data_IF_729836942752
#
_entry.id   IF_729836942752
#
_cell.length_a   1.000
_cell.length_b   1.000
_cell.length_c   1.000
_cell.angle_alpha   90.00
_cell.angle_beta   90.00
_cell.angle_gamma   90.00
#
_symmetry.space_group_name_H-M   'P 1'
#
loop_
_entity.id
_entity.type
_entity.pdbx_description
1 polymer ?
#
# COMPACT_ATOMS: atom_id res chain seq x y z
N UNK A 1 25.60 -0.33 17.62
CA UNK A 1 24.40 0.80 17.12
C UNK A 1 23.61 0.08 15.82
N UNK A 2 23.59 -0.66 14.98
CA UNK A 2 22.47 -1.08 14.47
C UNK A 2 21.52 -2.16 14.64
N UNK A 3 21.60 -2.83 16.11
CA UNK A 3 20.89 -4.02 16.35
C UNK A 3 19.72 -3.33 17.38
N UNK A 4 19.99 -2.23 17.79
CA UNK A 4 19.07 -0.98 19.00
C UNK A 4 18.19 -0.42 18.19
N UNK A 5 18.66 -0.24 16.78
CA UNK A 5 17.59 0.78 16.03
C UNK A 5 16.55 -0.63 15.52
N UNK A 6 17.23 -1.55 15.10
CA UNK A 6 16.36 -2.48 14.41
C UNK A 6 15.51 -3.05 15.50
N UNK A 7 15.43 -2.94 16.92
CA UNK A 7 14.40 -3.50 17.86
C UNK A 7 13.59 -2.39 17.83
N UNK A 8 14.18 -0.99 17.98
CA UNK A 8 13.27 0.22 18.39
C UNK A 8 12.10 -0.08 17.60
N UNK A 9 12.50 0.30 15.94
CA UNK A 9 12.07 0.16 14.84
C UNK A 9 10.30 -0.81 14.86
N UNK A 10 11.49 -2.21 15.24
CA UNK A 10 10.41 -2.95 15.32
C UNK A 10 9.19 -3.01 16.34
N UNK A 11 9.70 -2.57 17.73
CA UNK A 11 9.06 -2.71 18.97
C UNK A 11 7.47 -1.62 18.39
N UNK A 12 8.11 0.03 17.54
CA UNK A 12 7.09 0.96 17.40
C UNK A 12 5.92 0.49 16.30
N UNK A 13 6.88 -0.42 14.76
CA UNK A 13 5.71 -0.98 13.85
C UNK A 13 4.76 -1.74 15.10
N UNK A 14 4.97 -2.80 15.85
CA UNK A 14 4.37 -3.48 16.35
C UNK A 14 2.92 -3.24 17.80
N UNK A 15 3.74 -1.65 17.65
CA UNK A 15 3.06 -1.21 18.66
C UNK A 15 1.76 -0.17 17.97
N UNK A 16 2.17 0.20 16.84
CA UNK A 16 1.32 0.57 15.92
C UNK A 16 -0.07 -0.33 15.47
N UNK A 17 0.87 -1.37 14.99
CA UNK A 17 -0.41 -2.57 14.33
C UNK A 17 -1.50 -2.96 15.63
N UNK A 18 -0.85 -3.33 16.63
CA UNK A 18 -1.42 -3.40 17.68
C UNK A 18 -2.54 -2.46 18.08
N UNK A 19 -2.22 -1.56 17.89
CA UNK A 19 -3.32 -0.26 17.97
C UNK A 19 -4.39 -0.15 17.26
N UNK A 20 -3.92 -0.06 15.91
CA UNK A 20 -4.51 -0.46 14.63
C UNK A 20 -5.97 -1.70 15.28
N UNK A 21 -5.48 -2.43 15.67
CA UNK A 21 -6.20 -4.17 15.39
C UNK A 21 -7.18 -3.48 17.07
N UNK A 22 -6.54 -3.21 18.11
CA UNK A 22 -7.14 -3.25 19.14
C UNK A 22 -8.33 -1.85 19.72
N UNK A 23 -7.73 -1.06 18.42
CA UNK A 23 -8.60 0.16 18.55
C UNK A 23 -10.28 0.52 18.30
N UNK A 24 -11.12 -0.51 18.05
CA UNK A 24 -12.42 -0.74 18.50
C UNK A 24 -12.63 -0.59 19.69
N UNK A 25 -11.72 -1.50 20.74
CA UNK A 25 -11.98 -1.76 22.37
C UNK A 25 -10.97 -0.41 22.91
N UNK A 26 -10.83 0.40 22.88
CA UNK A 26 -9.72 1.61 23.02
C UNK A 26 -10.57 2.34 23.09
N UNK A 27 -11.32 2.82 21.72
CA UNK A 27 -12.17 4.17 21.45
C UNK A 27 -13.03 4.74 22.65
N UNK A 28 -12.87 5.79 23.25
CA UNK A 28 -13.60 5.87 24.30
C UNK A 28 -15.28 6.80 23.69
N UNK A 29 -15.48 7.00 22.53
CA UNK A 29 -16.21 7.62 22.11
C UNK A 29 -16.50 7.37 20.50
N UNK A 30 -16.87 5.95 20.27
CA UNK A 30 -16.82 5.31 19.21
C UNK A 30 -18.19 6.38 18.50
N UNK A 31 -19.49 6.49 18.65
CA UNK A 31 -20.13 7.14 18.22
C UNK A 31 -19.65 8.75 17.62
N UNK A 32 -18.80 9.27 17.97
CA UNK A 32 -18.43 10.78 17.57
C UNK A 32 -17.35 10.10 16.07
N UNK A 33 -16.70 8.75 16.27
CA UNK A 33 -15.98 8.82 15.47
C UNK A 33 -16.92 8.53 13.70
N UNK A 34 -17.75 8.06 13.94
CA UNK A 34 -18.61 7.51 12.68
C UNK A 34 -19.38 9.24 12.51
N UNK A 35 -20.11 9.70 12.88
CA UNK A 35 -20.87 11.21 12.85
C UNK A 35 -21.97 11.82 13.65
N UNK A 36 -21.42 11.42 15.09
CA UNK A 36 -22.22 12.00 15.96
C UNK A 36 -21.50 13.28 16.30
N UNK A 37 -22.28 14.32 16.16
CA UNK A 37 -21.46 15.98 16.67
C UNK A 37 -21.54 16.07 17.85
N UNK A 38 -21.21 16.50 18.40
CA UNK A 38 -21.67 17.37 19.60
C UNK A 38 -21.25 19.00 20.22
N UNK A 39 -21.81 20.21 19.19
CA UNK A 39 -21.40 21.09 19.02
C UNK A 39 -20.95 22.02 20.21
N UNK A 40 -22.21 21.64 21.37
CA UNK A 40 -21.73 21.90 22.57
C UNK A 40 -20.35 22.14 23.41
N UNK A 41 -19.73 21.49 23.03
CA UNK A 41 -18.42 21.10 23.34
C UNK A 41 -17.00 21.06 22.10
N UNK A 42 -17.16 22.29 21.13
CA UNK A 42 -16.59 22.66 19.82
C UNK A 42 -15.13 22.79 20.38
N UNK A 43 -14.35 22.64 20.12
CA UNK A 43 -12.91 23.43 20.18
C UNK A 43 -12.64 23.08 22.04
N UNK A 44 -12.67 22.18 22.59
CA UNK A 44 -12.39 22.00 23.89
C UNK A 44 -10.82 21.61 24.39
N UNK A 45 -9.95 22.37 25.08
CA UNK A 45 -9.14 21.89 25.67
C UNK A 45 -8.83 20.83 26.20
N UNK A 46 -7.76 20.31 26.07
CA UNK A 46 -7.22 18.99 26.83
C UNK A 46 -7.88 19.12 27.93
N UNK A 47 -8.75 17.45 28.98
CA UNK A 47 -8.94 17.87 29.70
C UNK A 47 -9.42 15.71 30.30
N UNK A 48 -9.83 15.51 31.15
CA UNK A 48 -9.89 14.20 31.81
C UNK A 48 -10.56 13.43 30.72
N UNK A 49 -12.03 14.29 30.46
CA UNK A 49 -13.01 13.08 29.43
C UNK A 49 -12.29 12.99 27.97
N UNK A 50 -11.56 14.30 27.64
CA UNK A 50 -10.93 14.20 26.30
C UNK A 50 -9.46 14.51 26.64
N UNK A 51 -8.86 14.13 26.34
CA UNK A 51 -7.89 13.48 26.07
C UNK A 51 -7.14 14.49 25.45
N UNK A 52 -7.26 15.07 24.17
CA UNK A 52 -6.94 15.76 23.26
C UNK A 52 -7.72 16.63 22.68
N UNK A 53 -8.84 17.05 23.51
CA UNK A 53 -9.60 17.83 23.40
C UNK A 53 -10.64 17.37 22.13
N UNK A 54 -11.42 18.41 21.71
CA UNK A 54 -12.41 18.06 20.43
C UNK A 54 -12.34 19.09 19.38
N UNK A 55 -12.95 18.52 18.65
CA UNK A 55 -12.82 19.29 17.02
C UNK A 55 -13.89 20.30 17.23
N UNK A 56 -13.64 21.12 15.65
CA UNK A 56 -14.84 22.03 15.51
C UNK A 56 -15.99 21.59 15.66
N UNK A 57 -16.40 20.60 15.85
CA UNK A 57 -17.62 19.49 15.41
C UNK A 57 -17.66 19.05 17.13
N UNK A 58 -17.04 19.52 18.09
CA UNK A 58 -17.03 18.78 19.20
C UNK A 58 -16.56 17.34 19.66
N UNK A 59 -16.39 16.84 18.49
CA UNK A 59 -15.62 15.46 18.30
C UNK A 59 -14.89 15.00 19.25
N UNK A 60 -13.95 13.77 19.82
CA UNK A 60 -13.27 13.71 20.60
C UNK A 60 -11.80 13.09 19.67
N UNK A 61 -10.90 14.15 19.59
CA UNK A 61 -9.81 14.09 18.59
C UNK A 61 -9.07 12.87 19.00
N UNK A 62 -8.83 12.44 20.22
CA UNK A 62 -8.51 11.70 20.70
C UNK A 62 -9.16 9.96 20.07
N UNK A 63 -10.33 9.59 20.38
CA UNK A 63 -11.13 8.58 19.44
C UNK A 63 -10.81 8.69 17.41
N UNK A 64 -10.76 9.79 17.19
CA UNK A 64 -10.70 10.09 15.99
C UNK A 64 -8.78 9.51 15.64
N UNK A 65 -8.53 9.78 15.82
CA UNK A 65 -6.93 9.54 15.74
C UNK A 65 -6.64 7.63 15.71
N UNK A 66 -7.37 6.90 16.51
CA UNK A 66 -7.10 5.91 16.47
C UNK A 66 -7.95 5.23 15.83
N UNK A 67 -9.21 5.86 15.23
CA UNK A 67 -9.41 4.79 14.50
C UNK A 67 -8.81 5.48 12.74
N UNK A 68 -8.59 6.73 12.33
CA UNK A 68 -7.77 7.53 12.16
C UNK A 68 -6.85 6.10 11.28
N UNK A 69 -5.65 6.22 12.38
CA UNK A 69 -4.69 5.29 12.57
C UNK A 69 -5.20 4.01 11.70
N UNK A 70 -6.39 3.14 12.15
CA UNK A 70 -6.90 2.19 11.70
C UNK A 70 -6.97 2.18 9.99
N UNK A 71 -7.97 3.03 9.95
CA UNK A 71 -8.10 3.14 8.50
C UNK A 71 -7.18 3.69 7.48
N UNK A 72 -6.19 3.60 8.07
CA UNK A 72 -5.23 4.25 7.46
C UNK A 72 -4.09 3.58 6.51
N UNK A 73 -4.41 2.43 8.02
CA UNK A 73 -3.10 1.20 7.84
C UNK A 73 -3.77 -0.20 6.83
N UNK A 74 -5.09 0.18 6.87
CA UNK A 74 -5.47 -1.36 6.03
C UNK A 74 -6.06 -0.71 4.84
N UNK A 75 -6.27 0.42 4.28
CA UNK A 75 -6.27 1.56 3.32
C UNK A 75 -4.74 1.25 2.35
N UNK A 76 -3.93 1.64 3.35
CA UNK A 76 -2.41 1.48 3.16
C UNK A 76 -1.80 -0.09 2.25
N UNK A 77 -2.57 -1.34 3.56
CA UNK A 77 -2.09 -2.40 3.24
C UNK A 77 -2.86 -3.26 1.83
N UNK A 78 -4.15 -2.26 2.03
CA UNK A 78 -4.89 -3.08 0.35
C UNK A 78 -4.23 -2.24 -0.94
N UNK A 79 -3.88 -1.29 -0.53
CA UNK A 79 -3.19 -0.32 -1.99
C UNK A 79 -2.34 -1.49 -2.37
N UNK A 80 -1.34 -1.74 -1.75
CA UNK A 80 -0.09 -1.80 -2.07
C UNK A 80 -0.12 -3.30 -2.43
N UNK A 81 -1.38 -4.21 -1.58
CA UNK A 81 -1.13 -5.65 -1.93
C UNK A 81 -1.89 -5.90 -3.61
N UNK A 82 -2.69 -4.68 -3.82
CA UNK A 82 -3.40 -4.78 -5.24
C UNK A 82 -2.06 -4.37 -6.03
N UNK A 83 -1.54 -3.40 -5.88
CA UNK A 83 -0.01 -3.07 -7.00
C UNK A 83 0.82 -3.84 -6.90
N UNK A 84 0.89 -4.81 -5.73
CA UNK A 84 2.03 -6.17 -5.67
C UNK A 84 1.31 -6.85 -6.53
N UNK A 85 -0.03 -7.15 -6.43
CA UNK A 85 -0.75 -8.80 -7.27
C UNK A 85 -0.55 -8.51 -8.83
N UNK A 86 -0.96 -7.23 -9.11
CA UNK A 86 -0.63 -6.84 -10.44
C UNK A 86 0.58 -6.55 -10.77
N UNK A 87 1.41 -5.88 -10.27
CA UNK A 87 2.78 -6.16 -10.99
C UNK A 87 3.77 -7.08 -10.39
N UNK A 88 3.68 -7.79 -10.05
CA UNK A 88 4.23 -9.14 -9.70
C UNK A 88 3.94 -9.93 -10.56
N UNK A 89 2.60 -10.17 -11.18
CA UNK A 89 1.96 -10.64 -12.45
C UNK A 89 2.38 -10.29 -13.44
N UNK A 90 2.21 -9.08 -13.73
CA UNK A 90 2.98 -8.56 -15.31
C UNK A 90 4.51 -8.94 -15.45
N UNK A 91 4.78 -8.45 -14.07
CA UNK A 91 6.93 -8.82 -13.89
C UNK A 91 6.83 -10.36 -14.19
N UNK A 92 6.35 -11.23 -13.73
CA UNK A 92 6.70 -12.36 -13.79
C UNK A 92 6.50 -13.17 -15.14
N UNK A 93 5.27 -12.46 -16.30
CA UNK A 93 4.92 -12.80 -17.16
C UNK A 93 5.91 -12.05 -18.16
N UNK A 94 6.15 -10.81 -18.23
CA UNK A 94 7.00 -10.28 -19.08
C UNK A 94 8.62 -11.02 -18.87
N UNK A 95 9.31 -11.03 -17.47
CA UNK A 95 10.62 -11.68 -17.43
C UNK A 95 10.83 -13.59 -17.94
N UNK A 96 9.51 -13.82 -18.16
CA UNK A 96 8.71 -15.20 -18.23
C UNK A 96 9.24 -15.47 -19.67
N UNK A 97 8.19 -14.92 -20.20
CA UNK A 97 8.08 -14.74 -21.77
C UNK A 97 9.45 -14.36 -22.47
N UNK A 98 9.60 -13.19 -22.36
CA UNK A 98 10.51 -12.59 -23.28
C UNK A 98 10.25 -11.86 -24.34
N UNK A 99 11.05 -11.42 -25.37
CA UNK A 99 10.74 -11.16 -26.63
C UNK A 99 9.64 -9.82 -26.95
N UNK A 100 8.57 -10.18 -27.57
CA UNK A 100 7.35 -8.77 -28.20
C UNK A 100 7.01 -8.55 -26.31
N UNK A 101 6.07 -9.90 -26.16
CA UNK A 101 5.64 -9.61 -24.89
C UNK A 101 6.02 -9.16 -23.71
N UNK A 102 7.23 -9.23 -23.11
CA UNK A 102 8.09 -8.54 -22.34
C UNK A 102 8.50 -7.04 -23.01
N UNK A 103 8.24 -6.97 -24.09
CA UNK A 103 8.54 -5.56 -24.48
C UNK A 103 7.60 -4.56 -24.60
N UNK A 104 6.41 -4.89 -24.79
CA UNK A 104 5.05 -4.35 -24.48
C UNK A 104 4.57 -4.63 -23.05
N UNK A 105 5.07 -4.88 -22.11
CA UNK A 105 4.46 -4.81 -20.97
C UNK A 105 5.22 -3.36 -20.51
N UNK A 106 6.60 -3.77 -20.50
CA UNK A 106 7.28 -2.71 -20.48
C UNK A 106 7.40 -1.25 -20.93
N UNK A 107 6.98 -1.08 -22.10
CA UNK A 107 6.38 -0.12 -22.72
C UNK A 107 5.17 0.74 -22.23
N UNK A 108 4.56 -0.15 -22.41
CA UNK A 108 3.26 0.41 -20.71
C UNK A 108 3.61 0.67 -19.64
N UNK A 109 4.66 -0.01 -18.72
CA UNK A 109 5.15 0.26 -17.53
C UNK A 109 6.19 1.59 -17.92
N UNK A 110 6.66 1.55 -18.57
CA UNK A 110 7.59 2.87 -19.04
C UNK A 110 6.85 4.41 -19.14
N UNK A 111 5.74 3.51 -19.98
CA UNK A 111 4.78 5.01 -19.86
C UNK A 111 3.90 5.58 -18.10
N UNK A 112 3.66 4.62 -17.83
CA UNK A 112 3.20 5.09 -16.10
C UNK A 112 4.27 5.69 -15.62
N UNK A 113 5.86 5.24 -15.37
CA UNK A 113 6.73 5.57 -14.96
C UNK A 113 7.32 6.53 -15.65
N UNK A 114 6.62 7.61 -16.22
CA UNK A 114 7.18 9.02 -17.01
C UNK A 114 6.56 9.76 -16.39
N UNK A 115 5.08 9.45 -15.82
CA UNK A 115 4.62 10.53 -14.22
C UNK A 115 4.96 10.07 -13.09
N UNK A 116 5.14 11.61 -12.43
CA UNK A 116 5.25 11.13 -10.88
C UNK A 116 3.79 10.92 -10.71
N UNK A 117 4.34 9.64 -9.45
CA UNK A 117 3.28 8.74 -9.13
C UNK A 117 2.41 9.32 -8.11
N UNK A 118 2.29 10.10 -7.52
CA UNK A 118 1.61 11.31 -6.31
C UNK A 118 0.75 12.20 -7.57
N UNK A 119 1.17 12.68 -8.47
CA UNK A 119 0.50 13.52 -9.68
C UNK A 119 -0.71 12.28 -9.92
N UNK A 120 -0.23 11.54 -10.55
CA UNK A 120 -0.74 10.05 -11.17
C UNK A 120 -1.81 10.12 -10.44
N UNK A 121 -1.99 9.38 -9.18
CA UNK A 121 -2.80 9.47 -8.25
C UNK A 121 -3.65 10.19 -8.16
N UNK A 122 -3.28 11.39 -7.45
CA UNK A 122 -4.15 12.66 -7.59
C UNK A 122 -5.37 13.02 -8.62
N UNK A 123 -4.56 12.81 -10.43
CA UNK A 123 -5.25 13.02 -11.29
C UNK A 123 -6.38 11.65 -11.53
N UNK A 124 -6.06 10.51 -11.27
CA UNK A 124 -6.93 9.20 -11.26
C UNK A 124 -7.94 9.45 -10.18
N UNK A 125 -7.38 9.88 -8.94
CA UNK A 125 -8.45 10.48 -7.64
C UNK A 125 -9.78 10.84 -8.36
N UNK A 126 -9.25 12.74 -8.66
CA UNK A 126 -9.93 13.31 -9.20
C UNK A 126 -11.04 12.80 -10.34
N UNK A 127 -10.72 11.98 -11.15
CA UNK A 127 -11.82 11.25 -12.24
C UNK A 127 -12.72 10.59 -11.82
N UNK A 128 -12.22 10.08 -10.49
CA UNK A 128 -13.15 8.75 -9.67
C UNK A 128 -14.25 9.04 -8.43
N UNK A 129 -13.69 10.01 -8.71
CA UNK A 129 -14.58 10.92 -7.45
C UNK A 129 -14.25 10.95 -6.06
N UNK A 130 -14.49 11.30 -4.90
CA UNK A 130 -13.73 11.44 -3.19
C UNK A 130 -14.30 10.02 -2.54
N UNK A 131 -13.63 9.00 -2.73
CA UNK A 131 -14.07 7.51 -2.47
C UNK A 131 -12.89 7.08 -1.36
N UNK A 132 -13.33 6.49 -0.03
CA UNK A 132 -12.09 5.92 0.52
C UNK A 132 -11.15 4.60 -0.61
N UNK A 133 -12.35 3.65 -1.25
CA UNK A 133 -12.02 2.63 -2.33
C UNK A 133 -11.20 3.54 -3.45
N UNK A 134 -12.00 4.43 -3.70
CA UNK A 134 -11.17 5.05 -5.49
C UNK A 134 -9.51 5.69 -4.99
N UNK A 135 -9.67 6.42 -4.05
CA UNK A 135 -8.16 6.84 -3.26
C UNK A 135 -7.44 5.37 -3.41
N UNK A 136 -7.21 4.34 -3.10
CA UNK A 136 -6.46 2.99 -2.57
C UNK A 136 -6.80 2.59 -4.44
N UNK A 137 -7.38 2.13 -5.24
CA UNK A 137 -6.75 1.94 -6.25
C UNK A 137 -6.63 3.38 -7.15
N UNK A 138 -6.74 4.35 -7.10
CA UNK A 138 -6.12 5.43 -7.79
C UNK A 138 -4.22 4.86 -7.64
N UNK A 139 -3.93 4.73 -6.01
CA UNK A 139 -2.30 4.79 -5.44
C UNK A 139 -1.83 3.16 -5.81
N UNK A 140 -3.14 2.29 -6.18
CA UNK A 140 -2.77 0.92 -6.92
C UNK A 140 -2.19 0.78 -8.23
N UNK A 141 -3.13 1.91 -8.93
CA UNK A 141 -2.66 2.35 -10.57
C UNK A 141 -1.38 2.60 -10.91
N UNK A 142 -0.87 3.60 -9.57
CA UNK A 142 -0.35 4.17 -10.04
C UNK A 142 1.50 3.73 -9.46
N UNK A 143 1.55 2.65 -8.53
CA UNK A 143 2.47 2.07 -7.94
C UNK A 143 2.83 0.68 -8.45
N UNK A 144 1.51 0.20 -9.50
CA UNK A 144 2.03 -1.30 -9.41
C UNK A 144 3.51 -1.38 -10.76
N UNK A 145 3.64 -0.41 -11.44
CA UNK A 145 4.97 -0.35 -12.63
C UNK A 145 6.01 -0.44 -12.11
N UNK A 146 6.26 -0.37 -10.75
CA UNK A 146 7.42 -0.44 -9.73
C UNK A 146 7.70 -1.74 -9.56
N UNK A 147 6.58 -3.25 -8.67
CA UNK A 147 6.47 -3.78 -8.54
C UNK A 147 7.05 -4.63 -9.84
N UNK A 148 6.31 -4.16 -10.92
CA UNK A 148 7.18 -4.90 -12.27
C UNK A 148 8.30 -4.86 -12.72
N UNK A 149 8.81 -3.92 -12.69
CA UNK A 149 9.73 -3.44 -13.26
C UNK A 149 10.77 -4.69 -12.19
N UNK A 150 10.62 -4.50 -10.71
CA UNK A 150 11.35 -5.18 -9.80
C UNK A 150 11.01 -6.77 -9.92
N UNK A 151 9.91 -7.48 -10.52
CA UNK A 151 10.08 -8.64 -10.68
C UNK A 151 10.32 -9.14 -12.15
N UNK A 152 10.17 -8.25 -12.84
CA UNK A 152 11.26 -8.93 -14.11
C UNK A 152 12.04 -8.80 -13.99
N UNK A 153 12.53 -7.85 -13.77
CA UNK A 153 14.28 -7.96 -13.30
C UNK A 153 14.92 -9.39 -12.60
N UNK A 154 13.91 -9.84 -11.77
CA UNK A 154 14.20 -10.79 -11.00
C UNK A 154 13.62 -12.22 -11.98
N UNK A 155 13.26 -12.21 -12.26
CA UNK A 155 11.84 -13.03 -13.20
C UNK A 155 12.90 -13.72 -14.59
N UNK A 156 13.86 -12.42 -15.36
CA UNK A 156 14.83 -12.99 -16.74
C UNK A 156 15.74 -13.19 -15.37
N UNK A 157 16.38 -12.91 -14.40
CA UNK A 157 17.69 -13.64 -14.00
C UNK A 157 17.45 -15.29 -13.08
N UNK A 158 16.15 -15.49 -12.93
CA UNK A 158 15.76 -16.96 -12.37
C UNK A 158 15.81 -17.69 -13.83
N UNK A 159 14.57 -17.26 -14.70
CA UNK A 159 14.85 -18.26 -16.34
C UNK A 159 16.05 -18.74 -16.56
N UNK A 160 17.29 -17.94 -16.68
CA UNK A 160 18.70 -18.48 -16.83
C UNK A 160 19.33 -19.75 -16.12
N UNK A 161 18.64 -19.71 -14.74
CA UNK A 161 18.74 -20.95 -13.70
C UNK A 161 18.56 -22.50 -13.79
N UNK A 162 19.91 -23.10 -14.28
CA UNK A 162 19.97 -24.62 -14.23
C UNK A 162 18.71 -25.45 -13.87
N UNK A 163 17.58 -25.10 -12.96
CA UNK A 163 16.69 -25.78 -12.62
C UNK A 163 15.46 -24.95 -13.36
N UNK A 164 15.48 -23.75 -13.82
CA UNK A 164 14.17 -23.70 -14.85
C UNK A 164 14.99 -24.23 -15.86
N UNK A 165 15.53 -23.98 -16.68
CA UNK A 165 15.99 -24.48 -17.73
C UNK A 165 15.72 -26.75 -17.99
N UNK A 166 16.04 -27.24 -16.61
CA UNK A 166 15.67 -28.11 -16.90
C UNK A 166 14.22 -28.63 -16.77
N UNK A 167 13.75 -27.71 -16.20
CA UNK A 167 12.03 -27.75 -16.37
C UNK A 167 11.50 -27.56 -17.41
N UNK A 168 12.24 -26.45 -18.43
CA UNK A 168 11.85 -26.54 -19.26
C UNK A 168 11.94 -27.46 -20.68
N UNK A 169 13.06 -28.28 -20.69
CA UNK A 169 13.51 -29.41 -20.81
C UNK A 169 13.02 -30.40 -20.72
N UNK A 170 12.17 -30.85 -19.73
CA UNK A 170 11.32 -31.99 -19.26
C UNK A 170 9.83 -31.54 -20.17
N UNK A 171 9.95 -30.44 -20.45
CA UNK A 171 8.26 -30.45 -21.60
C UNK A 171 7.49 -29.18 -20.44
N UNK A 172 8.01 -28.77 -18.78
CA UNK A 172 7.05 -28.29 -18.09
C UNK A 172 6.16 -26.73 -18.84
N UNK A 173 5.07 -26.67 -18.33
CA UNK A 173 4.50 -25.49 -18.96
C UNK A 173 4.59 -24.19 -18.56
N UNK A 174 4.86 -22.76 -19.71
CA UNK A 174 5.21 -21.98 -19.16
C UNK A 174 4.31 -21.09 -17.45
N UNK A 175 3.73 -21.43 -17.89
CA UNK A 175 2.70 -20.54 -16.86
C UNK A 175 2.62 -21.46 -15.44
N UNK A 176 3.17 -22.90 -15.41
CA UNK A 176 3.81 -23.74 -14.20
C UNK A 176 5.04 -23.32 -13.58
N UNK A 177 5.84 -22.60 -14.85
CA UNK A 177 6.93 -22.48 -14.34
C UNK A 177 7.17 -20.96 -13.72
N UNK A 178 6.14 -20.01 -14.21
CA UNK A 178 6.01 -18.37 -13.45
C UNK A 178 5.47 -19.30 -12.22
N UNK A 179 4.53 -19.76 -11.90
CA UNK A 179 4.02 -19.95 -10.53
C UNK A 179 4.69 -20.63 -9.53
N UNK A 180 5.49 -21.61 -9.71
CA UNK A 180 6.13 -22.65 -9.00
C UNK A 180 7.40 -22.49 -8.55
N UNK A 181 8.21 -21.54 -10.07
CA UNK A 181 9.82 -21.32 -10.14
C UNK A 181 9.81 -19.86 -10.05
N UNK A 182 9.15 -19.09 -11.08
CA UNK A 182 9.43 -17.34 -10.72
C UNK A 182 9.15 -16.82 -9.35
N UNK A 183 7.54 -16.90 -9.59
CA UNK A 183 6.91 -16.20 -8.41
C UNK A 183 7.44 -16.13 -6.87
N UNK A 184 7.97 -17.66 -6.60
CA UNK A 184 7.94 -18.03 -5.15
C UNK A 184 9.63 -16.93 -5.24
N UNK A 185 9.98 -17.50 -6.22
CA UNK A 185 11.79 -16.87 -5.64
C UNK A 185 11.71 -15.29 -5.62
N UNK A 186 10.88 -14.56 -6.33
CA UNK A 186 10.66 -12.81 -6.30
C UNK A 186 9.91 -12.54 -5.05
N UNK A 187 9.38 -13.31 -4.16
CA UNK A 187 8.58 -13.20 -3.45
C UNK A 187 9.28 -12.16 -2.22
N UNK A 188 10.33 -12.92 -1.32
CA UNK A 188 11.30 -12.40 -0.96
C UNK A 188 11.59 -10.74 -0.71
N UNK A 189 11.80 -10.34 -2.25
CA UNK A 189 12.09 -9.27 -2.98
C UNK A 189 11.35 -7.97 -2.63
N UNK A 190 9.62 -8.82 -3.26
CA UNK A 190 8.77 -8.11 -3.35
C UNK A 190 8.16 -7.68 -1.79
N UNK A 191 7.90 -8.53 -0.70
CA UNK A 191 7.86 -8.15 0.55
C UNK A 191 8.66 -6.82 0.98
N UNK A 192 9.77 -7.38 0.94
CA UNK A 192 11.00 -6.30 1.14
C UNK A 192 10.39 -4.71 0.58
N UNK A 193 10.30 -4.79 -0.60
CA UNK A 193 10.09 -3.35 -1.41
C UNK A 193 8.16 -2.91 -0.65
N UNK A 194 7.17 -4.06 -0.66
CA UNK A 194 6.03 -3.71 -0.04
C UNK A 194 6.22 -2.95 1.02
N UNK A 195 6.85 -3.62 1.95
CA UNK A 195 7.04 -2.82 3.50
C UNK A 195 7.75 -1.83 3.77
N UNK A 196 8.38 -1.28 2.79
CA UNK A 196 8.85 -0.01 2.85
C UNK A 196 7.82 1.22 1.78
N UNK A 197 7.26 0.74 1.06
CA UNK A 197 5.92 1.40 0.58
C UNK A 197 4.84 1.66 1.28
N UNK A 198 4.64 0.74 2.49
CA UNK A 198 3.36 1.50 3.29
C UNK A 198 3.16 2.22 3.85
N UNK A 199 5.00 2.94 4.29
CA UNK A 199 5.12 4.12 4.67
C UNK A 199 4.59 5.62 4.09
N UNK A 200 4.58 4.89 2.60
CA UNK A 200 5.16 5.99 1.22
C UNK A 200 3.40 6.17 0.94
N UNK A 201 2.47 5.04 0.92
CA UNK A 201 1.47 4.62 0.70
C UNK A 201 0.58 5.86 1.91
N UNK A 202 0.71 5.51 3.13
CA UNK A 202 0.27 6.30 4.17
C UNK A 202 0.16 7.96 3.88
N UNK A 203 1.24 8.55 3.57
CA UNK A 203 1.82 9.95 3.37
C UNK A 203 0.43 10.32 2.33
N UNK A 204 0.92 9.56 0.95
CA UNK A 204 -0.10 9.69 -0.24
C UNK A 204 -1.15 9.64 -0.03
N UNK A 205 -2.08 9.04 0.73
CA UNK A 205 -3.27 8.68 1.40
C UNK A 205 -3.59 10.43 1.56
N UNK A 206 -2.87 10.23 2.87
CA UNK A 206 -3.19 12.33 4.08
C UNK A 206 -3.21 12.72 2.70
N UNK A 207 -2.15 13.08 1.83
CA UNK A 207 -2.22 14.30 0.82
C UNK A 207 -3.02 14.04 -0.54
N UNK A 208 -3.78 12.80 -0.71
CA UNK A 208 -5.16 12.94 -1.38
C UNK A 208 -6.53 13.39 -0.48
N UNK A 209 -6.22 12.79 0.49
CA UNK A 209 -7.53 13.43 1.69
C UNK A 209 -7.43 14.79 1.88
N UNK A 210 -6.27 15.30 1.95
CA UNK A 210 -6.29 17.18 2.48
C UNK A 210 -6.62 17.85 0.87
N UNK A 211 -5.77 17.42 0.05
CA UNK A 211 -6.43 17.63 -1.85
C UNK A 211 -8.11 17.82 -1.69
N UNK A 212 -8.61 16.73 -1.47
CA UNK A 212 -10.10 16.99 -1.62
C UNK A 212 -10.64 17.26 -0.61
N UNK A 213 -9.96 18.03 0.56
CA UNK A 213 -10.85 18.90 1.36
C UNK A 213 -10.97 20.52 1.49
N UNK A 214 -9.82 20.68 0.55
CA UNK A 214 -9.61 22.25 -0.05
C UNK A 214 -10.43 22.63 -1.08
N UNK A 215 -10.85 21.77 -1.27
CA UNK A 215 -12.21 22.55 -2.40
C UNK A 215 -13.74 22.15 -2.03
#
# INVERSE_FOLDING_TARGET
MGSEMCIRDRITVVLLVLLAIFSPFIIPYPGQVENENAPGIALQAPDKEHLFGTDEMGRDVFSRVLYGTRISLCASLVAVAMAVVFGTTLGAIAGAAGGIVDELIMRITDVFLSFPSLLLAIAISSFLGPSLTNAMLSIAISWWPWYTRIVRGQAVSIRERQFVRAARAIGTPEHTIILKHIIPNTIAQVIVQASMDIGGVIMTFCLLYTSDAAD
#
